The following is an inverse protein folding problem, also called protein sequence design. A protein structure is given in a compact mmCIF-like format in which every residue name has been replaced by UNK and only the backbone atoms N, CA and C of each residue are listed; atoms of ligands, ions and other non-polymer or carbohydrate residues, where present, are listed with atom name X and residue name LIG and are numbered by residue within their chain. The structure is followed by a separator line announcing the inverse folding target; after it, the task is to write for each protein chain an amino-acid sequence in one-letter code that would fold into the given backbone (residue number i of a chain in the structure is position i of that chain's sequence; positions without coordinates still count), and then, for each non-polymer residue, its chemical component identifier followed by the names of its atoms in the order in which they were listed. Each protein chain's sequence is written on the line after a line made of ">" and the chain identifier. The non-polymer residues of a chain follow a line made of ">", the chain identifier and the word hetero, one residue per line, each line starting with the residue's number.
data_IF_634186082621
#
_entry.id   IF_634186082621
#
_cell.length_a   1.000
_cell.length_b   1.000
_cell.length_c   1.000
_cell.angle_alpha   90.00
_cell.angle_beta   90.00
_cell.angle_gamma   90.00
#
_symmetry.space_group_name_H-M   'P 1'
#
loop_
_entity.id
_entity.type
_entity.pdbx_description
1 polymer ?
#
# COMPACT_ATOMS: atom_id res chain seq x y z
N UNK A 1 -0.78 -43.56 61.94
CA UNK A 1 -0.94 -42.51 60.68
C UNK A 1 -0.77 -40.99 60.92
N UNK A 2 0.11 -40.24 60.53
CA UNK A 2 0.24 -38.78 60.19
C UNK A 2 1.03 -39.12 58.38
N UNK A 3 0.44 -38.32 58.02
CA UNK A 3 0.84 -38.33 56.61
C UNK A 3 2.28 -36.65 56.23
N UNK A 4 3.04 -37.10 55.57
CA UNK A 4 3.62 -35.76 55.34
C UNK A 4 3.66 -34.95 54.61
N UNK A 5 3.59 -33.90 54.67
CA UNK A 5 3.57 -32.19 54.32
C UNK A 5 4.51 -31.93 53.93
N UNK A 6 5.23 -32.04 53.26
CA UNK A 6 6.21 -31.64 52.07
C UNK A 6 5.71 -30.47 51.08
N UNK A 7 5.87 -29.09 51.78
CA UNK A 7 4.80 -27.93 50.86
C UNK A 7 6.41 -27.30 50.34
N UNK A 8 6.44 -27.84 48.90
CA UNK A 8 6.59 -27.03 47.65
C UNK A 8 6.21 -26.50 46.14
N UNK A 9 5.46 -25.63 46.26
CA UNK A 9 5.19 -25.12 45.17
C UNK A 9 5.08 -23.59 45.37
N UNK A 10 6.04 -23.25 43.96
CA UNK A 10 6.51 -22.02 43.78
C UNK A 10 5.34 -20.99 43.28
N UNK A 11 4.42 -19.77 43.84
CA UNK A 11 3.73 -18.76 42.66
C UNK A 11 4.45 -17.82 42.58
N UNK A 12 5.66 -18.22 41.52
CA UNK A 12 5.54 -16.59 40.72
C UNK A 12 5.09 -16.61 39.39
N UNK A 13 3.73 -16.31 39.43
CA UNK A 13 3.37 -16.18 37.87
C UNK A 13 2.63 -14.43 38.24
N UNK A 14 4.07 -13.78 37.65
CA UNK A 14 3.77 -12.62 37.06
C UNK A 14 2.80 -12.79 36.34
N UNK A 15 1.43 -12.31 36.50
CA UNK A 15 0.38 -12.11 35.64
C UNK A 15 0.56 -10.48 34.58
N UNK A 16 1.82 -10.67 34.10
CA UNK A 16 1.87 -9.64 33.14
C UNK A 16 0.72 -10.12 31.93
N UNK A 17 -0.65 -9.09 32.16
CA UNK A 17 -1.62 -9.12 31.19
C UNK A 17 -0.56 -8.29 30.27
N UNK A 18 0.48 -8.94 29.48
CA UNK A 18 0.77 -8.66 28.06
C UNK A 18 -0.63 -8.87 27.35
N UNK A 19 -1.52 -7.68 27.07
CA UNK A 19 -2.74 -6.87 26.65
C UNK A 19 -2.15 -7.93 24.63
N UNK A 20 -2.67 -8.86 24.76
CA UNK A 20 -2.52 -9.79 23.81
C UNK A 20 -2.87 -8.92 22.67
N UNK A 21 -2.01 -8.42 21.82
CA UNK A 21 -1.73 -7.41 20.17
C UNK A 21 -3.42 -7.38 20.13
N UNK A 22 -3.87 -6.81 19.28
CA UNK A 22 -4.86 -6.53 18.40
C UNK A 22 -4.04 -6.98 17.25
N UNK A 23 -4.17 -7.91 16.85
CA UNK A 23 -3.67 -8.77 15.26
C UNK A 23 -4.69 -8.26 14.34
N UNK A 24 -4.35 -6.67 13.82
CA UNK A 24 -5.42 -5.41 12.83
C UNK A 24 -4.92 -6.54 11.52
N UNK A 25 -6.01 -7.33 10.91
CA UNK A 25 -5.60 -7.78 9.94
C UNK A 25 -6.25 -6.98 8.92
N UNK A 26 -5.72 -6.10 7.96
CA UNK A 26 -6.14 -4.89 7.22
C UNK A 26 -6.20 -5.62 5.44
N UNK A 27 -6.95 -5.08 4.99
CA UNK A 27 -7.20 -5.46 3.60
C UNK A 27 -6.81 -4.05 2.76
N UNK A 28 -6.01 -3.78 1.83
CA UNK A 28 -6.55 -3.13 1.31
C UNK A 28 -6.43 -3.39 -0.64
N UNK A 29 -7.00 -2.32 -1.08
CA UNK A 29 -7.47 -2.84 -2.96
C UNK A 29 -7.04 -1.53 -3.33
N UNK A 30 -5.99 -1.66 -4.03
CA UNK A 30 -5.37 -0.01 -4.59
C UNK A 30 -6.17 -0.40 -6.34
N UNK A 31 -6.79 0.24 -7.12
CA UNK A 31 -6.68 0.43 -8.28
C UNK A 31 -5.78 1.65 -8.67
N UNK A 32 -5.46 0.95 -10.29
CA UNK A 32 -4.91 1.90 -11.38
C UNK A 32 -5.92 2.28 -12.29
N UNK A 33 -5.78 3.66 -12.58
CA UNK A 33 -6.40 4.18 -13.69
C UNK A 33 -5.71 5.09 -14.49
N UNK A 34 -5.25 4.94 -15.82
CA UNK A 34 -5.38 5.90 -16.87
C UNK A 34 -5.98 7.11 -17.13
N UNK A 35 -5.90 7.98 -17.21
CA UNK A 35 -7.34 8.95 -17.86
C UNK A 35 -6.10 9.60 -18.74
N UNK A 36 -6.61 9.94 -20.25
CA UNK A 36 -5.85 10.99 -20.28
C UNK A 36 -7.09 11.30 -22.09
N UNK A 37 -6.79 12.24 -22.99
CA UNK A 37 -7.84 12.31 -24.11
C UNK A 37 -6.48 12.58 -25.22
N UNK A 38 -6.89 11.52 -25.87
CA UNK A 38 -6.17 12.10 -27.62
C UNK A 38 -6.67 10.78 -28.55
N UNK A 39 -7.84 10.64 -29.22
CA UNK A 39 -8.13 10.65 -30.05
C UNK A 39 -8.15 8.82 -29.97
N UNK A 40 -9.51 8.53 -30.97
CA UNK A 40 -9.63 6.98 -30.74
C UNK A 40 -8.85 6.15 -31.77
N UNK A 41 -8.65 4.85 -31.07
CA UNK A 41 -9.07 4.58 -29.67
C UNK A 41 -7.90 5.23 -28.50
N UNK A 42 -8.14 5.07 -27.28
CA UNK A 42 -7.42 5.56 -26.52
C UNK A 42 -6.69 4.67 -25.65
N UNK A 43 -5.37 4.43 -26.20
CA UNK A 43 -4.40 3.17 -25.20
C UNK A 43 -3.63 4.51 -24.92
N UNK A 44 -3.52 5.32 -24.20
CA UNK A 44 -2.44 6.03 -24.21
C UNK A 44 -0.68 5.63 -23.56
N UNK A 45 -1.42 4.75 -22.09
CA UNK A 45 -0.39 4.24 -21.30
C UNK A 45 -0.61 2.78 -20.70
N UNK A 46 0.01 1.66 -20.58
CA UNK A 46 -0.45 1.01 -19.96
C UNK A 46 0.47 0.66 -18.85
N UNK A 47 -0.29 -0.22 -17.66
CA UNK A 47 0.67 -0.24 -16.24
C UNK A 47 0.88 -2.39 -16.76
N UNK A 48 2.13 -2.43 -16.70
CA UNK A 48 2.88 -3.72 -17.06
C UNK A 48 2.86 -4.65 -16.02
N UNK A 49 2.89 -4.10 -14.86
CA UNK A 49 3.34 -4.98 -13.82
C UNK A 49 1.87 -5.11 -12.65
N UNK A 50 0.85 -4.72 -12.96
CA UNK A 50 -0.23 -5.29 -11.71
C UNK A 50 -0.90 -6.44 -12.27
N UNK A 51 -1.13 -6.86 -11.15
CA UNK A 51 -2.41 -7.45 -10.60
C UNK A 51 -2.60 -7.64 -9.28
N UNK A 52 -4.25 -7.60 -9.35
CA UNK A 52 -4.69 -7.90 -8.41
C UNK A 52 -4.63 -7.14 -6.63
N UNK A 53 -3.76 -5.82 -7.02
CA UNK A 53 -3.33 -5.11 -6.07
C UNK A 53 -3.77 -4.96 -4.63
N UNK A 54 -3.59 -6.16 -3.96
CA UNK A 54 -3.94 -5.81 -2.61
C UNK A 54 -2.46 -6.17 -1.57
N UNK A 55 -2.74 -5.18 -0.27
CA UNK A 55 -2.15 -5.18 0.68
C UNK A 55 -2.29 -5.53 1.88
N UNK A 56 -1.43 -6.17 2.64
CA UNK A 56 -1.50 -6.57 3.99
C UNK A 56 -0.42 -5.21 4.79
N UNK A 57 -0.96 -5.34 5.56
CA UNK A 57 -0.44 -4.00 6.57
C UNK A 57 -0.66 -4.87 7.99
N UNK A 58 0.63 -5.58 8.54
CA UNK A 58 0.81 -5.85 10.09
C UNK A 58 1.17 -4.79 11.00
N UNK A 59 0.48 -4.37 12.04
CA UNK A 59 1.09 -3.17 13.07
C UNK A 59 1.98 -4.12 13.56
N UNK A 60 2.12 -4.93 13.85
CA UNK A 60 2.98 -5.52 14.76
C UNK A 60 3.23 -5.31 16.01
N UNK A 61 2.46 -5.24 16.82
CA UNK A 61 1.31 -4.55 18.30
C UNK A 61 1.78 -2.97 18.62
N UNK A 62 1.50 -2.58 17.40
CA UNK A 62 1.86 -0.79 17.33
C UNK A 62 0.30 -0.34 18.36
N UNK A 63 0.94 0.74 19.01
CA UNK A 63 -0.56 1.34 19.77
C UNK A 63 -1.18 2.39 18.60
N UNK A 64 -2.65 2.30 19.15
CA UNK A 64 -3.67 2.79 18.80
C UNK A 64 -3.42 4.25 18.08
N UNK A 65 -3.32 4.70 16.83
CA UNK A 65 -2.92 6.11 16.09
C UNK A 65 -1.90 6.34 16.09
N UNK A 66 -0.55 4.74 16.12
CA UNK A 66 0.39 5.31 15.58
C UNK A 66 0.34 5.16 14.17
N UNK A 67 0.97 5.55 12.95
CA UNK A 67 1.14 5.45 11.85
C UNK A 67 2.33 4.48 11.46
N UNK A 68 1.81 3.05 10.92
CA UNK A 68 2.13 2.09 10.51
C UNK A 68 2.57 2.36 8.77
N UNK A 69 3.65 2.27 8.44
CA UNK A 69 4.42 2.23 7.31
C UNK A 69 3.95 1.04 6.40
N UNK A 70 3.69 0.85 5.60
CA UNK A 70 3.74 -0.65 4.85
C UNK A 70 4.96 -0.71 3.48
N UNK A 71 4.33 -2.30 2.70
CA UNK A 71 5.20 -2.48 1.98
C UNK A 71 5.22 -1.30 0.88
N UNK A 72 6.35 -0.73 0.30
CA UNK A 72 6.66 0.14 -0.71
C UNK A 72 6.24 -0.94 -1.91
N UNK A 73 5.38 -0.54 -3.23
CA UNK A 73 5.12 -1.46 -4.16
C UNK A 73 5.52 -0.12 -5.46
N UNK A 74 6.62 -0.68 -6.41
CA UNK A 74 6.79 -0.31 -7.79
C UNK A 74 5.59 -0.80 -8.48
N UNK A 75 4.63 0.59 -9.19
CA UNK A 75 4.03 0.24 -10.39
C UNK A 75 4.58 0.83 -11.48
N UNK A 76 4.87 0.30 -13.14
CA UNK A 76 5.79 0.09 -13.94
C UNK A 76 4.38 0.83 -14.88
N UNK A 77 4.63 1.84 -15.70
CA UNK A 77 3.78 2.10 -16.65
C UNK A 77 4.74 2.58 -17.72
N UNK A 78 4.37 1.75 -19.40
CA UNK A 78 4.67 1.56 -20.48
C UNK A 78 4.00 2.58 -21.40
N UNK A 79 4.47 3.44 -22.07
CA UNK A 79 4.20 4.47 -23.55
C UNK A 79 3.91 2.80 -24.45
N UNK A 80 2.62 3.21 -24.63
CA UNK A 80 2.19 1.61 -26.08
C UNK A 80 1.43 2.56 -27.50
N UNK A 81 1.78 3.79 -26.92
CA UNK A 81 1.54 4.23 -28.87
C UNK A 81 2.34 4.82 -29.46
N UNK A 82 2.61 5.16 -30.70
CA UNK A 82 3.30 4.97 -31.53
C UNK A 82 3.88 6.92 -32.02
N UNK A 83 4.04 6.73 -30.32
CA UNK A 83 4.47 8.79 -30.20
C UNK A 83 4.96 9.07 -28.98
N UNK A 84 5.38 9.67 -29.01
CA UNK A 84 5.23 10.61 -27.45
C UNK A 84 4.50 10.64 -26.79
N UNK A 85 4.26 10.42 -25.18
CA UNK A 85 3.09 11.31 -24.69
C UNK A 85 3.81 12.21 -23.55
N UNK A 86 2.67 13.00 -23.69
CA UNK A 86 3.21 14.19 -22.33
C UNK A 86 2.53 13.47 -20.98
N UNK A 87 2.86 12.94 -19.83
CA UNK A 87 2.25 12.90 -18.79
C UNK A 87 2.55 14.25 -18.11
N UNK A 88 1.30 14.77 -17.73
CA UNK A 88 1.26 16.03 -16.84
C UNK A 88 0.78 16.03 -15.27
N UNK A 89 0.46 14.53 -14.90
CA UNK A 89 1.01 14.43 -13.48
C UNK A 89 0.27 13.11 -12.70
N UNK A 90 0.85 12.58 -11.75
CA UNK A 90 0.56 11.39 -11.17
C UNK A 90 0.28 11.62 -9.73
N UNK A 91 -1.15 11.09 -9.70
CA UNK A 91 -2.18 11.92 -8.65
C UNK A 91 -2.65 10.76 -7.87
N UNK A 92 -3.34 10.29 -6.37
CA UNK A 92 -4.28 9.24 -5.74
C UNK A 92 -5.64 9.94 -5.49
N UNK A 93 -6.54 9.32 -5.72
CA UNK A 93 -7.92 10.04 -5.67
C UNK A 93 -8.39 8.56 -5.14
N UNK A 94 -9.71 9.16 -4.51
CA UNK A 94 -9.38 9.88 -3.28
C UNK A 94 -8.09 10.51 -2.55
N UNK A 95 -8.18 11.65 -2.28
CA UNK A 95 -6.65 11.83 -1.32
C UNK A 95 -6.92 11.53 -0.56
N UNK A 96 -6.29 10.73 0.11
CA UNK A 96 -5.83 9.83 1.07
C UNK A 96 -4.72 9.51 1.58
N UNK A 97 -4.24 9.94 3.09
CA UNK A 97 -2.89 10.36 3.68
C UNK A 97 -2.38 8.52 3.85
N UNK A 98 -3.46 7.68 3.82
CA UNK A 98 -2.84 6.79 3.58
C UNK A 98 -2.33 5.92 2.64
N UNK A 99 -2.41 6.66 1.24
CA UNK A 99 -1.55 6.53 0.06
C UNK A 99 -0.63 7.60 -0.60
N UNK A 100 1.17 6.91 -0.13
CA UNK A 100 1.86 7.91 -0.06
C UNK A 100 2.38 7.76 -1.39
N UNK A 101 2.93 8.73 -2.54
CA UNK A 101 3.80 8.92 -3.72
C UNK A 101 5.12 8.89 -3.17
N UNK A 102 6.08 7.66 -3.00
CA UNK A 102 7.30 8.48 -2.27
C UNK A 102 8.18 8.67 -3.85
N UNK A 103 7.64 8.22 -4.74
CA UNK A 103 8.70 9.05 -5.86
C UNK A 103 7.49 8.82 -7.69
N UNK A 104 7.56 9.38 -8.31
CA UNK A 104 7.31 9.78 -9.37
C UNK A 104 8.23 9.30 -10.72
N UNK A 105 8.26 9.19 -11.38
CA UNK A 105 9.07 8.72 -12.44
C UNK A 105 8.39 9.02 -14.07
N UNK A 106 7.27 8.90 -14.18
CA UNK A 106 6.64 9.57 -15.06
C UNK A 106 6.08 10.48 -15.74
N UNK A 107 5.97 11.83 -14.72
CA UNK A 107 5.62 13.29 -15.04
C UNK A 107 6.90 13.81 -15.83
N UNK A 108 6.40 14.11 -17.06
CA UNK A 108 7.36 14.30 -18.49
C UNK A 108 7.02 13.90 -19.62
N UNK A 109 7.95 13.75 -20.74
CA UNK A 109 7.61 13.21 -22.05
C UNK A 109 8.39 11.74 -21.70
N UNK A 110 7.23 10.59 -22.06
CA UNK A 110 7.43 9.58 -22.34
C UNK A 110 7.39 8.85 -23.75
N UNK A 111 8.89 8.63 -23.80
CA UNK A 111 9.34 8.42 -25.41
C UNK A 111 8.29 7.01 -25.83
N UNK A 112 7.92 6.99 -27.19
CA UNK A 112 7.52 5.63 -27.61
C UNK A 112 7.99 4.92 -26.96
N UNK A 113 7.46 3.57 -26.32
CA UNK A 113 7.56 2.34 -26.06
C UNK A 113 8.54 2.26 -24.66
N UNK A 114 9.22 3.36 -23.70
CA UNK A 114 9.88 3.68 -22.85
C UNK A 114 8.91 3.34 -21.44
N UNK A 115 9.40 3.38 -20.40
CA UNK A 115 8.51 2.76 -18.88
C UNK A 115 9.03 3.91 -18.61
N UNK A 116 8.07 3.96 -17.57
CA UNK A 116 8.28 5.07 -16.15
C UNK A 116 8.18 4.05 -14.92
N UNK A 117 8.44 4.42 -13.68
CA UNK A 117 8.11 3.50 -12.35
C UNK A 117 7.56 4.74 -11.31
N UNK A 118 6.80 4.46 -10.67
CA UNK A 118 5.90 5.44 -9.53
C UNK A 118 6.09 4.53 -8.26
N UNK A 119 6.44 4.45 -7.27
CA UNK A 119 6.44 4.30 -6.14
C UNK A 119 5.52 4.86 -5.24
N UNK A 120 4.34 3.54 -4.65
CA UNK A 120 3.82 3.73 -3.77
C UNK A 120 4.27 2.95 -2.42
N UNK A 121 3.85 4.01 -1.58
CA UNK A 121 3.93 3.40 -0.07
C UNK A 121 2.22 3.18 0.92
N UNK A 122 1.38 2.37 0.90
CA UNK A 122 0.62 2.18 2.28
C UNK A 122 1.16 2.36 3.77
N UNK A 123 0.11 3.54 4.39
CA UNK A 123 0.39 3.52 5.57
C UNK A 123 -0.81 3.61 6.37
N UNK A 124 -0.99 3.29 7.72
CA UNK A 124 -1.98 3.40 8.74
C UNK A 124 -2.27 3.64 9.68
N UNK A 125 -2.80 4.03 10.55
CA UNK A 125 -3.01 4.46 11.96
C UNK A 125 -3.90 3.95 12.37
N UNK A 126 -5.06 3.21 11.59
CA UNK A 126 -6.17 2.42 12.43
C UNK A 126 -6.70 1.51 11.35
N UNK A 127 -7.16 0.74 12.22
CA UNK A 127 -8.32 -0.55 11.09
C UNK A 127 -8.84 0.04 10.20
N UNK A 128 -9.33 -0.57 8.99
CA UNK A 128 -10.12 -0.32 7.92
C UNK A 128 -9.64 -0.97 7.14
N UNK A 129 -10.78 -0.99 5.66
CA UNK A 129 -10.51 -1.37 4.50
C UNK A 129 -10.72 -0.07 3.48
N UNK A 130 -9.71 0.46 3.73
CA UNK A 130 -9.05 1.53 2.57
C UNK A 130 -9.27 1.06 1.18
N UNK A 131 -9.69 2.23 0.57
CA UNK A 131 -8.86 1.56 -0.69
C UNK A 131 -8.67 3.11 -1.88
N UNK A 132 -8.11 3.47 -2.83
CA UNK A 132 -7.41 4.32 -3.05
C UNK A 132 -7.22 4.04 -4.78
N UNK A 133 -7.19 4.82 -5.85
CA UNK A 133 -6.77 5.09 -7.59
C UNK A 133 -5.87 5.87 -7.91
N UNK A 134 -4.45 5.08 -7.78
CA UNK A 134 -3.86 5.98 -8.52
C UNK A 134 -4.44 6.04 -10.07
N UNK A 135 -3.99 7.73 -10.38
CA UNK A 135 -4.43 8.17 -11.96
C UNK A 135 -3.41 8.83 -12.28
N UNK A 136 -2.79 8.05 -13.51
CA UNK A 136 -1.79 8.45 -14.66
C UNK A 136 -2.27 9.84 -15.59
N UNK A 137 -2.01 10.71 -15.85
CA UNK A 137 -2.87 11.88 -16.64
C UNK A 137 -1.70 12.22 -18.13
N UNK A 138 -2.21 11.78 -18.86
CA UNK A 138 -1.39 12.00 -20.21
C UNK A 138 -2.37 12.84 -21.30
N UNK A 139 -1.50 13.42 -22.34
CA UNK A 139 -2.04 13.82 -23.03
C UNK A 139 -1.24 13.69 -24.36
#
# INVERSE_FOLDING_TARGET
>A
MIRANLKTTAVAAALSLSLAAAAYAQSFVFRTTVTGATGTPAVLVTLVNSTGIGFLLDADGAEPGTIVNGEIRTLTYRNQVSRDVQITGVTVSPSNANFVILSDGCTGTLVMGAQCPVQVQFRASEDGDYTATLNVIAQ
#
